data_IF_369371508128
#
_entry.id   IF_369371508128
#
_cell.length_a   1.000
_cell.length_b   1.000
_cell.length_c   1.000
_cell.angle_alpha   90.00
_cell.angle_beta   90.00
_cell.angle_gamma   90.00
#
_symmetry.space_group_name_H-M   'P 1'
#
loop_
_entity.id
_entity.type
_entity.pdbx_description
1 polymer ?
#
# COMPACT_ATOMS: atom_id res chain seq x y z
N UNK A 1 27.91 19.92 10.14
CA UNK A 1 26.81 19.14 11.04
C UNK A 1 25.08 19.15 10.87
N UNK A 2 24.78 18.42 10.22
CA UNK A 2 23.09 18.52 10.19
C UNK A 2 22.40 18.56 11.08
N UNK A 3 21.62 18.96 11.69
CA UNK A 3 21.02 19.39 12.85
C UNK A 3 19.98 18.20 13.04
N UNK A 4 19.53 16.87 13.38
CA UNK A 4 18.44 15.93 13.35
C UNK A 4 17.98 16.45 13.51
N UNK A 5 17.51 17.40 14.34
CA UNK A 5 15.85 17.80 14.41
C UNK A 5 15.40 18.87 13.73
N UNK A 6 16.03 18.97 12.46
CA UNK A 6 15.59 19.66 11.45
C UNK A 6 14.77 17.93 10.53
N UNK A 7 16.03 16.98 10.33
CA UNK A 7 15.29 15.90 9.41
C UNK A 7 14.54 15.55 9.90
N UNK A 8 14.05 14.85 11.34
CA UNK A 8 13.10 14.93 11.86
C UNK A 8 11.83 15.27 11.74
N UNK A 9 11.39 16.89 11.55
CA UNK A 9 10.58 17.71 11.33
C UNK A 9 10.34 17.79 9.85
N UNK A 10 10.95 17.75 8.84
CA UNK A 10 11.24 17.96 7.90
C UNK A 10 10.52 15.89 7.09
N UNK A 11 11.03 14.96 7.86
CA UNK A 11 10.44 13.67 7.60
C UNK A 11 8.72 14.03 7.88
N UNK A 12 8.23 14.43 9.17
CA UNK A 12 7.28 14.39 9.82
C UNK A 12 6.07 15.16 8.93
N UNK A 13 6.57 16.04 8.17
CA UNK A 13 6.28 17.45 7.55
C UNK A 13 6.02 17.13 5.91
N UNK A 14 6.61 16.28 5.29
CA UNK A 14 6.82 14.94 4.63
C UNK A 14 5.76 14.08 4.19
N UNK A 15 5.78 13.58 5.31
CA UNK A 15 4.27 12.47 6.15
C UNK A 15 3.41 13.08 5.53
N UNK A 16 2.91 14.15 6.19
CA UNK A 16 1.77 15.11 6.27
C UNK A 16 1.21 15.74 5.04
N UNK A 17 2.50 15.70 3.75
CA UNK A 17 2.26 16.24 2.67
C UNK A 17 1.72 14.85 1.62
N UNK A 18 2.40 13.72 2.08
CA UNK A 18 1.59 12.58 1.48
C UNK A 18 0.75 12.08 1.55
N UNK A 19 -0.06 11.81 2.74
CA UNK A 19 -1.04 11.98 3.50
C UNK A 19 -2.37 12.32 2.68
N UNK A 20 -1.90 13.90 2.63
CA UNK A 20 -3.20 15.14 2.24
C UNK A 20 -2.65 15.41 0.84
N UNK A 21 -2.43 14.04 -0.27
CA UNK A 21 -2.18 13.62 -1.53
C UNK A 21 -1.19 14.72 -2.16
N UNK A 22 -0.56 15.61 -1.22
CA UNK A 22 0.66 15.88 -2.02
C UNK A 22 1.71 15.47 -2.69
N UNK A 23 1.92 14.76 -3.00
CA UNK A 23 2.96 13.15 -3.44
C UNK A 23 3.73 14.14 -4.08
N UNK A 24 4.08 14.97 -5.27
CA UNK A 24 5.37 15.59 -5.38
C UNK A 24 6.25 16.20 -4.17
N UNK A 25 4.86 17.57 -4.06
CA UNK A 25 6.04 17.76 -2.59
C UNK A 25 6.55 17.19 -1.66
N UNK A 26 6.01 16.50 -1.17
CA UNK A 26 5.83 15.35 -0.21
C UNK A 26 7.58 14.94 -1.04
N UNK A 27 7.76 14.08 -1.97
CA UNK A 27 8.89 13.70 -2.26
C UNK A 27 10.07 14.56 -2.43
N UNK A 28 9.84 15.74 -2.86
CA UNK A 28 11.06 16.92 -2.64
C UNK A 28 11.43 16.63 -0.96
N UNK A 29 10.18 16.91 -0.04
CA UNK A 29 10.72 17.71 1.76
C UNK A 29 11.02 15.99 1.77
N UNK A 30 10.37 14.84 1.74
CA UNK A 30 11.39 13.44 2.12
C UNK A 30 12.78 13.41 1.83
N UNK A 31 12.76 13.53 0.46
CA UNK A 31 14.65 13.33 0.13
C UNK A 31 15.58 14.72 0.76
N UNK A 32 14.88 15.81 1.05
CA UNK A 32 15.78 16.87 1.69
C UNK A 32 16.14 16.00 3.41
N UNK A 33 15.13 15.16 3.88
CA UNK A 33 15.13 14.62 5.05
C UNK A 33 15.71 13.55 5.50
N UNK A 34 16.21 12.81 4.05
CA UNK A 34 16.90 11.68 4.14
C UNK A 34 18.44 12.02 3.80
N UNK A 35 19.11 10.81 4.48
CA UNK A 35 20.30 11.21 4.40
C UNK A 35 20.83 9.95 3.97
N UNK A 36 22.52 9.79 3.49
CA UNK A 36 23.09 8.32 3.11
C UNK A 36 24.02 8.07 4.32
N UNK A 37 24.02 9.15 4.88
CA UNK A 37 24.62 8.25 5.93
C UNK A 37 23.99 8.38 7.27
N UNK A 38 23.03 8.03 7.15
CA UNK A 38 21.97 7.24 8.30
C UNK A 38 20.65 7.25 7.50
N UNK A 39 20.10 6.31 6.84
CA UNK A 39 19.10 5.94 5.73
C UNK A 39 17.90 5.58 7.22
N UNK A 40 17.18 5.65 7.04
CA UNK A 40 15.45 5.39 8.05
C UNK A 40 14.81 4.53 6.48
N UNK A 41 14.44 3.32 6.98
CA UNK A 41 13.83 2.73 6.30
C UNK A 41 12.33 3.09 6.12
N UNK A 42 11.90 3.66 7.17
CA UNK A 42 10.35 4.69 7.38
C UNK A 42 9.58 5.69 6.10
N UNK A 43 11.60 6.34 5.98
CA UNK A 43 11.37 7.45 4.82
C UNK A 43 11.40 6.76 3.51
N UNK A 44 12.24 6.51 3.37
CA UNK A 44 12.76 5.69 2.10
C UNK A 44 11.25 4.33 1.79
N UNK A 45 10.20 3.71 2.88
CA UNK A 45 9.07 3.81 2.22
C UNK A 45 7.96 4.69 2.02
N UNK A 46 7.90 6.07 2.98
CA UNK A 46 7.16 6.78 2.13
C UNK A 46 7.04 7.29 0.98
N UNK A 47 8.83 7.60 0.57
CA UNK A 47 8.98 8.09 -0.77
C UNK A 47 8.64 6.94 -2.08
N UNK A 48 8.94 5.84 -1.47
CA UNK A 48 8.45 4.61 -2.38
C UNK A 48 6.89 4.65 -2.98
N UNK A 49 5.92 5.02 -1.69
CA UNK A 49 4.52 5.02 -1.78
C UNK A 49 4.14 6.75 -2.72
N UNK A 50 4.99 7.68 -2.04
CA UNK A 50 4.84 8.84 -2.91
C UNK A 50 4.81 8.73 -4.67
N UNK A 51 6.05 7.69 -4.82
CA UNK A 51 6.40 7.84 -6.47
C UNK A 51 5.34 6.58 -6.74
N UNK A 52 4.57 5.84 -6.37
CA UNK A 52 3.59 5.49 -6.88
C UNK A 52 2.36 6.11 -7.30
N UNK A 53 2.15 7.12 -6.43
CA UNK A 53 1.23 8.00 -6.05
C UNK A 53 1.78 9.09 -7.05
N UNK A 54 2.43 9.09 -8.04
CA UNK A 54 3.03 9.60 -9.09
C UNK A 54 2.99 8.61 -10.20
N UNK A 55 3.11 7.87 -10.15
CA UNK A 55 2.59 6.61 -11.40
C UNK A 55 4.68 6.06 -12.04
N UNK A 56 5.25 6.55 -10.56
CA UNK A 56 6.72 6.00 -10.67
C UNK A 56 6.74 4.92 -10.36
N UNK A 57 6.40 4.08 -10.71
CA UNK A 57 6.19 2.35 -10.13
C UNK A 57 7.72 1.70 -10.06
N UNK A 58 8.70 2.26 -11.09
CA UNK A 58 9.77 0.95 -11.12
C UNK A 58 10.77 2.22 -9.94
N UNK A 59 11.01 3.19 -9.86
CA UNK A 59 11.52 3.83 -9.43
C UNK A 59 10.98 3.43 -7.44
N UNK A 60 9.72 3.61 -7.19
CA UNK A 60 9.11 3.09 -5.85
C UNK A 60 9.66 2.38 -5.60
N UNK A 61 9.71 1.05 -6.58
CA UNK A 61 10.67 -0.11 -5.81
C UNK A 61 11.76 -0.54 -5.79
N UNK A 62 12.61 0.55 -6.27
CA UNK A 62 13.82 1.23 -5.76
C UNK A 62 14.32 1.34 -4.26
N UNK A 63 12.82 2.36 -3.99
CA UNK A 63 13.28 2.97 -2.50
C UNK A 63 12.27 1.75 -1.68
N UNK A 64 11.42 0.67 -1.92
CA UNK A 64 11.14 -0.12 -1.00
C UNK A 64 12.19 -1.19 -1.12
N UNK A 65 12.90 -1.73 -1.88
CA UNK A 65 14.11 -2.41 -1.92
C UNK A 65 15.52 -1.70 -1.23
N UNK A 66 15.23 -0.57 -0.61
CA UNK A 66 16.15 0.15 -0.24
C UNK A 66 15.84 0.10 1.35
N UNK A 67 14.20 0.36 1.67
CA UNK A 67 13.99 -0.01 3.07
C UNK A 67 13.92 -1.12 3.60
N UNK A 68 14.02 -2.51 2.40
CA UNK A 68 14.06 -3.81 2.85
C UNK A 68 14.93 -4.18 3.21
N UNK A 69 15.95 -3.59 2.27
CA UNK A 69 17.55 -3.92 2.89
C UNK A 69 17.89 -3.27 5.00
N UNK A 70 17.00 -2.38 4.96
CA UNK A 70 17.35 -1.68 6.65
C UNK A 70 16.44 -2.40 7.57
N UNK A 71 15.34 -2.77 6.73
CA UNK A 71 14.09 -3.55 7.44
C UNK A 71 13.56 -5.02 7.01
N UNK A 72 14.22 -5.78 6.87
CA UNK A 72 14.01 -7.02 6.50
C UNK A 72 12.76 -7.56 7.09
N UNK A 73 11.69 -8.02 6.06
CA UNK A 73 10.76 -8.48 6.58
C UNK A 73 9.42 -7.10 6.65
N UNK A 74 10.00 -6.18 6.73
CA UNK A 74 9.08 -5.35 7.33
C UNK A 74 7.50 -5.47 6.72
N UNK A 75 6.16 -6.35 7.57
CA UNK A 75 4.97 -6.22 6.68
C UNK A 75 4.64 -4.99 5.90
N UNK A 76 4.62 -3.83 6.37
CA UNK A 76 4.00 -2.76 5.79
C UNK A 76 4.88 -2.02 4.61
N UNK A 77 6.65 -2.30 4.49
CA UNK A 77 6.94 -2.22 3.29
C UNK A 77 6.90 -3.37 2.24
N UNK A 78 6.68 -4.64 2.38
CA UNK A 78 6.07 -5.83 1.72
C UNK A 78 5.02 -5.61 1.22
N UNK A 79 3.72 -5.31 2.13
CA UNK A 79 2.63 -4.95 1.47
C UNK A 79 2.64 -3.70 0.32
N UNK A 80 3.01 -2.55 0.28
CA UNK A 80 2.92 -1.52 -0.46
C UNK A 80 3.97 -2.26 -1.30
N UNK A 81 4.86 -3.01 -1.79
CA UNK A 81 5.83 -3.35 -2.62
C UNK A 81 4.40 -4.41 -3.23
N UNK A 82 4.03 -4.87 -2.84
CA UNK A 82 3.14 -5.86 -3.39
C UNK A 82 2.04 -4.70 -4.49
N UNK A 83 1.80 -3.91 -3.40
CA UNK A 83 0.91 -2.98 -4.05
C UNK A 83 1.63 -2.20 -5.57
N UNK A 84 2.94 -1.74 -5.50
CA UNK A 84 3.63 -1.56 -6.80
C UNK A 84 3.30 -2.61 -7.83
N UNK A 85 3.49 -3.54 -7.50
CA UNK A 85 3.51 -4.81 -8.56
C UNK A 85 1.93 -4.55 -8.88
N UNK A 86 1.21 -5.13 -8.19
CA UNK A 86 -0.50 -4.89 -9.12
C UNK A 86 -0.66 -3.39 -10.02
N UNK A 87 0.07 -2.65 -9.13
CA UNK A 87 -0.18 -1.72 -10.00
C UNK A 87 0.40 -1.58 -11.74
N UNK A 88 1.03 -1.92 -11.88
CA UNK A 88 1.87 -2.21 -13.26
C UNK A 88 1.58 -4.09 -13.82
N UNK A 89 0.42 -4.39 -13.44
CA UNK A 89 -0.25 -5.73 -13.17
C UNK A 89 0.64 -7.00 -13.38
N UNK A 90 1.78 -7.19 -12.62
CA UNK A 90 2.72 -7.96 -12.44
C UNK A 90 1.84 -9.01 -10.94
N UNK A 91 0.63 -9.06 -11.29
CA UNK A 91 -0.12 -9.91 -10.21
C UNK A 91 0.86 -10.74 -9.46
N UNK A 92 1.54 -11.92 -10.01
CA UNK A 92 2.27 -13.24 -9.69
C UNK A 92 3.11 -12.55 -8.32
N UNK A 93 4.04 -11.79 -8.53
CA UNK A 93 5.35 -10.94 -7.79
C UNK A 93 4.20 -10.29 -6.61
N UNK A 94 3.19 -9.64 -6.92
CA UNK A 94 2.82 -9.00 -6.21
C UNK A 94 1.64 -10.24 -5.17
N UNK A 95 1.27 -11.08 -5.49
CA UNK A 95 0.94 -11.70 -4.26
C UNK A 95 1.97 -12.67 -3.63
N UNK A 96 3.01 -12.69 -4.33
CA UNK A 96 4.25 -13.61 -3.25
C UNK A 96 4.47 -12.58 -2.58
N UNK A 97 4.63 -11.44 -2.96
CA UNK A 97 5.08 -10.19 -1.88
C UNK A 97 4.15 -10.36 -0.73
N UNK A 98 2.79 -10.20 -1.26
CA UNK A 98 1.89 -10.02 -0.20
C UNK A 98 2.18 -10.85 0.60
N UNK A 99 1.99 -12.29 0.47
CA UNK A 99 2.15 -13.32 1.36
C UNK A 99 3.50 -13.56 1.82
N UNK A 100 4.53 -12.71 1.79
CA UNK A 100 5.35 -12.52 2.72
C UNK A 100 5.16 -11.60 3.38
N UNK A 101 4.07 -10.35 3.34
CA UNK A 101 3.44 -9.73 4.84
C UNK A 101 3.31 -10.45 5.42
N UNK A 102 1.95 -11.33 4.79
CA UNK A 102 0.48 -11.54 5.57
C UNK A 102 1.48 -13.05 6.42
N UNK A 103 2.46 -13.37 6.60
CA UNK A 103 3.30 -14.41 7.20
C UNK A 103 3.81 -13.27 8.32
N UNK A 104 3.91 -12.28 8.55
CA UNK A 104 4.41 -11.77 9.46
C UNK A 104 3.18 -12.02 10.61
N UNK A 105 3.75 -11.96 12.58
CA UNK A 105 3.10 -11.97 12.99
C UNK A 105 2.75 -10.10 13.30
N UNK A 106 2.83 -9.09 12.81
CA UNK A 106 2.44 -7.78 12.80
C UNK A 106 2.02 -7.51 11.52
N UNK A 107 0.89 -8.43 10.60
CA UNK A 107 0.23 -8.51 9.77
C UNK A 107 -0.99 -7.88 9.99
N UNK A 108 -1.34 -6.80 9.79
CA UNK A 108 -2.93 -6.37 9.70
C UNK A 108 -4.09 -6.08 8.94
N UNK A 109 -5.20 -5.79 8.78
CA UNK A 109 -6.11 -5.98 8.50
C UNK A 109 -6.17 -5.43 6.85
N UNK A 110 -4.96 -4.20 6.54
CA UNK A 110 -4.65 -3.84 5.12
C UNK A 110 -4.03 -4.41 4.37
N UNK A 111 -3.09 -5.55 5.25
CA UNK A 111 -2.03 -6.51 4.56
C UNK A 111 -3.31 -7.62 4.08
N UNK A 112 -4.05 -7.91 4.82
CA UNK A 112 -4.75 -9.00 4.51
C UNK A 112 -6.06 -8.61 3.09
N UNK A 113 -6.41 -7.47 3.29
CA UNK A 113 -7.05 -6.98 1.97
C UNK A 113 -6.64 -7.11 0.79
N UNK A 114 -5.08 -6.30 1.02
CA UNK A 114 -4.34 -6.37 -0.39
C UNK A 114 -4.05 -7.56 -0.47
N UNK A 115 -3.99 -8.63 -0.04
CA UNK A 115 -3.83 -10.01 -0.37
C UNK A 115 -4.66 -10.46 -1.63
N UNK A 116 -5.98 -10.76 -0.65
CA UNK A 116 -6.99 -10.75 -0.93
C UNK A 116 -7.81 -9.81 -2.06
N UNK A 117 -7.33 -8.57 -2.67
CA UNK A 117 -7.45 -7.83 -3.67
C UNK A 117 -6.61 -8.56 -5.09
N UNK A 118 -5.46 -9.19 -4.79
CA UNK A 118 -4.32 -9.28 -5.68
C UNK A 118 -4.63 -10.51 -6.25
N UNK A 119 -5.41 -11.75 -5.03
CA UNK A 119 -5.81 -12.86 -5.62
C UNK A 119 -7.22 -12.93 -6.26
N UNK A 120 -7.86 -12.12 -5.91
CA UNK A 120 -9.00 -11.68 -6.42
C UNK A 120 -9.28 -11.32 -7.94
N UNK A 121 -7.84 -10.62 -8.22
CA UNK A 121 -7.59 -9.95 -9.57
C UNK A 121 -7.03 -10.99 -10.56
N UNK A 122 -6.21 -11.88 -10.02
CA UNK A 122 -6.10 -13.34 -10.61
C UNK A 122 -7.42 -14.15 -10.84
N UNK A 123 -8.47 -13.75 -10.42
CA UNK A 123 -9.53 -14.71 -10.54
C UNK A 123 -9.97 -16.06 -9.47
N UNK A 124 -9.20 -15.85 -8.69
CA UNK A 124 -9.00 -17.22 -7.47
C UNK A 124 -10.04 -16.29 -6.25
N UNK A 125 -11.44 -16.34 -6.75
CA UNK A 125 -12.48 -15.07 -6.00
C UNK A 125 -12.48 -16.19 -4.44
N UNK A 126 -12.54 -17.28 -4.53
CA UNK A 126 -13.03 -18.35 -3.03
C UNK A 126 -11.87 -18.20 -2.32
N UNK A 127 -10.65 -17.89 -2.82
CA UNK A 127 -9.34 -18.03 -1.68
C UNK A 127 -9.51 -16.83 -1.42
N UNK A 128 -9.88 -15.65 -1.91
CA UNK A 128 -9.85 -14.01 -1.87
C UNK A 128 -10.58 -14.03 -0.51
N UNK A 129 -12.19 -14.86 -0.47
CA UNK A 129 -13.27 -14.61 0.36
C UNK A 129 -12.43 -15.06 1.76
N UNK A 130 -11.89 -16.29 1.63
CA UNK A 130 -11.19 -16.86 2.48
C UNK A 130 -9.86 -15.90 3.40
N UNK A 131 -9.66 -15.42 2.73
CA UNK A 131 -8.43 -14.17 3.01
C UNK A 131 -8.73 -13.31 3.87
N UNK A 132 -10.18 -12.67 3.94
CA UNK A 132 -10.87 -11.52 4.25
C UNK A 132 -11.96 -11.79 5.49
N UNK A 133 -12.75 -13.03 5.24
CA UNK A 133 -13.26 -14.07 6.54
C UNK A 133 -12.71 -13.50 7.99
N UNK A 134 -11.18 -13.39 7.54
CA UNK A 134 -10.77 -13.33 9.03
C UNK A 134 -11.46 -11.68 10.40
N UNK A 135 -11.27 -11.33 8.79
CA UNK A 135 -11.57 -9.71 9.62
C UNK A 135 -12.98 -8.78 9.23
N UNK A 136 -13.92 -9.61 9.06
CA UNK A 136 -15.16 -9.07 7.98
C UNK A 136 -16.04 -10.32 8.38
N UNK A 137 -17.26 -10.00 8.68
CA UNK A 137 -18.09 -10.55 8.53
C UNK A 137 -18.79 -11.53 7.26
N UNK A 138 -19.24 -12.91 7.33
CA UNK A 138 -18.88 -13.35 5.88
C UNK A 138 -19.75 -12.98 5.11
N UNK A 139 -20.53 -12.15 5.27
CA UNK A 139 -21.78 -11.62 3.94
C UNK A 139 -21.06 -10.40 3.45
N UNK A 140 -20.23 -9.63 4.42
CA UNK A 140 -19.12 -8.37 3.95
C UNK A 140 -18.03 -8.57 3.11
N UNK A 141 -17.13 -9.34 3.79
CA UNK A 141 -16.55 -10.52 2.61
C UNK A 141 -17.07 -11.31 1.03
N UNK A 142 -17.62 -11.63 1.09
CA UNK A 142 -18.82 -12.55 -0.14
C UNK A 142 -19.13 -11.18 -0.60
N UNK A 143 -19.60 -10.20 -0.07
CA UNK A 143 -20.13 -8.81 -1.23
C UNK A 143 -19.20 -8.05 -1.73
N UNK A 144 -17.77 -8.02 -1.35
CA UNK A 144 -16.71 -7.53 -1.97
C UNK A 144 -16.28 -7.69 -2.73
N UNK A 145 -16.00 -9.59 -2.54
CA UNK A 145 -15.30 -10.20 -3.59
C UNK A 145 -16.21 -10.81 -4.90
N UNK A 146 -17.56 -10.23 -4.93
CA UNK A 146 -18.85 -10.38 -5.55
C UNK A 146 -18.78 -9.22 -6.75
N UNK A 147 -18.53 -7.63 -5.65
CA UNK A 147 -17.74 -6.68 -6.49
C UNK A 147 -17.45 -6.46 -7.53
N UNK A 148 -16.10 -7.27 -6.93
CA UNK A 148 -14.50 -7.18 -7.77
C UNK A 148 -14.58 -8.19 -8.81
N UNK A 149 -15.73 -9.64 -8.59
CA UNK A 149 -15.75 -10.49 -9.93
C UNK A 149 -16.64 -10.08 -11.19
N UNK A 150 -17.90 -8.81 -10.70
CA UNK A 150 -18.24 -8.13 -11.47
C UNK A 150 -17.79 -6.99 -12.32
N UNK A 151 -16.71 -6.30 -11.69
CA UNK A 151 -16.10 -5.43 -12.08
C UNK A 151 -15.28 -6.05 -13.26
N UNK A 152 -14.64 -6.98 -13.17
CA UNK A 152 -13.85 -7.59 -13.88
C UNK A 152 -14.35 -8.56 -15.10
N UNK A 153 -15.82 -8.57 -14.80
CA UNK A 153 -16.03 -9.25 -16.10
C UNK A 153 -16.45 -8.15 -17.32
N UNK A 154 -17.12 -7.18 -16.46
CA UNK A 154 -17.47 -6.12 -17.45
C UNK A 154 -16.20 -5.50 -18.27
N UNK A 155 -16.80 -6.16 -19.55
CA UNK A 155 -15.30 -5.86 -20.58
C UNK A 155 -15.23 -4.40 -20.70
N UNK A 156 -15.96 -2.90 -19.93
CA UNK A 156 -15.83 -2.09 -20.36
C UNK A 156 -14.88 -1.15 -19.33
N UNK A 157 -14.33 -0.36 -19.47
CA UNK A 157 -13.37 0.53 -18.71
C UNK A 157 -14.71 1.98 -17.42
N UNK A 158 -13.98 2.11 -16.93
CA UNK A 158 -15.05 2.74 -15.88
C UNK A 158 -16.25 3.79 -16.63
N UNK A 159 -16.96 3.46 -16.94
CA UNK A 159 -18.31 4.43 -17.39
C UNK A 159 -19.05 5.33 -15.86
N UNK A 160 -18.82 5.80 -15.40
CA UNK A 160 -19.15 7.06 -14.77
C UNK A 160 -20.68 6.65 -13.78
N UNK A 161 -20.55 6.35 -12.93
CA UNK A 161 -21.57 6.11 -12.05
C UNK A 161 -21.08 6.44 -10.75
N UNK A 162 -21.48 7.39 -10.73
CA UNK A 162 -21.85 8.20 -9.17
C UNK A 162 -22.79 7.67 -8.04
N UNK A 163 -22.56 6.18 -7.52
CA UNK A 163 -23.15 6.01 -6.52
C UNK A 163 -21.94 5.56 -5.31
N UNK A 164 -22.20 6.25 -4.31
CA UNK A 164 -21.18 6.09 -2.88
C UNK A 164 -20.02 4.57 -3.37
N UNK A 165 -19.08 5.59 -3.43
CA UNK A 165 -17.74 4.28 -2.95
C UNK A 165 -18.05 3.99 -1.59
N UNK A 166 -17.78 2.84 -1.35
CA UNK A 166 -17.91 2.10 -0.12
C UNK A 166 -16.65 2.83 0.80
N UNK A 167 -17.95 3.84 2.09
CA UNK A 167 -16.65 4.70 3.24
C UNK A 167 -15.59 3.85 3.71
N UNK A 168 -14.34 4.30 3.41
CA UNK A 168 -13.55 3.70 4.21
C UNK A 168 -13.76 3.88 5.96
N UNK A 169 -13.34 2.68 6.32
CA UNK A 169 -13.45 2.54 7.85
C UNK A 169 -13.34 3.59 8.80
N UNK A 170 -14.33 4.58 9.25
CA UNK A 170 -14.23 5.56 10.28
C UNK A 170 -13.71 5.37 11.32
N UNK A 171 -12.12 5.78 11.51
CA UNK A 171 -10.77 5.85 12.54
C UNK A 171 -11.85 6.44 13.60
N UNK A 172 -12.00 5.10 14.58
CA UNK A 172 -12.85 5.99 15.67
C UNK A 172 -11.73 6.52 16.56
N UNK A 173 -11.89 7.79 16.53
CA UNK A 173 -10.67 8.18 17.52
C UNK A 173 -11.58 8.01 18.87
N UNK A 174 -10.42 7.09 19.92
CA UNK A 174 -10.98 7.30 21.19
C UNK A 174 -10.01 8.31 21.81
N UNK A 175 -10.75 8.80 22.96
CA UNK A 175 -10.83 10.50 23.83
C UNK A 175 -9.31 10.44 24.76
#
# INVERSE_FOLDING_TARGET
IANPGNKALLAAYGRALADNGNSQAAFDVLSRAHSPDNPDWRILSVQGTTLDKLNRHEEARRYYASALRLAPDEPSVLSNLGLSYMLTKELPKAEETLRQAYASARADTRIRQNLALVVGLQGRFAEAETIVKADLPADEAAANVAYLRDMLNRKDGPRTASRAAPTAPVVARDD
#
